data_IF_308509404357
#
_entry.id   IF_308509404357
#
_cell.length_a   1.000
_cell.length_b   1.000
_cell.length_c   1.000
_cell.angle_alpha   90.00
_cell.angle_beta   90.00
_cell.angle_gamma   90.00
#
_symmetry.space_group_name_H-M   'P 1'
#
loop_
_entity.id
_entity.type
_entity.pdbx_description
1 polymer ?
#
# COMPACT_ATOMS: atom_id res chain seq x y z
N UNK A 1 -30.07 49.22 29.13
CA UNK A 1 -30.47 47.69 29.35
C UNK A 1 -31.01 46.96 27.72
N UNK A 2 -29.76 46.23 27.31
CA UNK A 2 -29.39 46.13 25.95
C UNK A 2 -29.69 44.32 26.15
N UNK A 3 -29.72 43.87 25.10
CA UNK A 3 -29.68 42.16 25.13
C UNK A 3 -28.65 41.72 24.47
N UNK A 4 -27.59 40.92 25.13
CA UNK A 4 -26.74 40.47 24.00
C UNK A 4 -27.61 39.19 23.36
N UNK A 5 -27.02 39.25 21.96
CA UNK A 5 -27.28 37.86 21.58
C UNK A 5 -26.07 36.85 21.26
N UNK A 6 -25.91 36.46 21.74
CA UNK A 6 -25.68 35.16 22.03
C UNK A 6 -25.36 34.02 20.72
N UNK A 7 -23.83 34.22 20.17
CA UNK A 7 -23.74 32.92 18.76
C UNK A 7 -23.55 32.23 19.07
N UNK A 8 -23.91 30.86 18.68
CA UNK A 8 -23.79 29.56 19.22
C UNK A 8 -23.09 29.28 17.83
N UNK A 9 -21.12 28.79 17.98
CA UNK A 9 -21.14 28.43 17.05
C UNK A 9 -20.77 26.85 16.66
N UNK A 10 -21.63 26.10 16.01
CA UNK A 10 -21.90 24.70 16.21
C UNK A 10 -20.68 24.38 15.30
N UNK A 11 -19.41 23.65 16.12
CA UNK A 11 -18.27 22.83 15.39
C UNK A 11 -18.95 21.27 15.16
N UNK A 12 -19.42 21.28 13.81
CA UNK A 12 -19.58 19.98 13.43
C UNK A 12 -18.18 19.58 13.11
N UNK A 13 -17.32 18.77 13.70
CA UNK A 13 -16.28 18.03 13.91
C UNK A 13 -16.46 16.86 12.43
N UNK A 14 -16.41 17.57 11.40
CA UNK A 14 -16.00 16.48 10.14
C UNK A 14 -15.02 15.34 10.21
N UNK A 15 -15.30 14.20 10.32
CA UNK A 15 -14.24 13.22 10.40
C UNK A 15 -13.76 13.28 9.01
N UNK A 16 -13.09 13.69 8.64
CA UNK A 16 -11.95 13.31 7.64
C UNK A 16 -11.28 11.89 7.60
N UNK A 17 -11.95 11.04 7.00
CA UNK A 17 -11.41 9.94 6.15
C UNK A 17 -11.01 10.12 5.06
N UNK A 18 -9.77 10.75 5.26
CA UNK A 18 -8.61 10.62 3.97
C UNK A 18 -8.17 9.34 3.62
N UNK A 19 -9.59 9.04 2.60
CA UNK A 19 -8.91 7.17 1.98
C UNK A 19 -7.95 7.71 0.91
N UNK A 20 -6.83 6.84 0.08
CA UNK A 20 -6.60 7.58 -0.86
C UNK A 20 -7.74 7.35 -1.75
N UNK A 21 -8.36 8.47 -1.81
CA UNK A 21 -9.33 9.02 -2.34
C UNK A 21 -9.06 10.06 -3.50
N UNK A 22 -10.22 9.44 -4.47
CA UNK A 22 -10.28 10.10 -6.19
C UNK A 22 -10.34 11.15 -6.14
N UNK A 23 -10.67 12.36 -5.00
CA UNK A 23 -10.67 13.59 -5.22
C UNK A 23 -9.51 14.46 -5.81
N UNK A 24 -8.56 14.09 -5.80
CA UNK A 24 -7.41 14.51 -6.69
C UNK A 24 -7.32 14.36 -8.09
N UNK A 25 -8.31 13.55 -8.63
CA UNK A 25 -8.38 13.04 -9.77
C UNK A 25 -8.84 13.96 -10.75
N UNK A 26 -9.55 14.51 -10.12
CA UNK A 26 -10.05 15.74 -10.79
C UNK A 26 -9.28 16.84 -11.55
N UNK A 27 -8.12 16.57 -10.61
CA UNK A 27 -7.14 18.36 -10.61
C UNK A 27 -6.44 17.72 -11.42
N UNK A 28 -5.59 16.56 -11.85
CA UNK A 28 -4.64 15.93 -12.41
C UNK A 28 -4.29 15.66 -14.26
N UNK A 29 -5.96 15.61 -14.73
CA UNK A 29 -6.44 14.93 -15.99
C UNK A 29 -6.11 13.72 -16.27
N UNK A 30 -6.40 12.88 -15.32
CA UNK A 30 -5.85 11.68 -15.70
C UNK A 30 -7.29 10.75 -16.19
N UNK A 31 -6.90 10.19 -17.36
CA UNK A 31 -7.96 9.49 -17.80
C UNK A 31 -9.26 8.77 -16.97
N UNK A 32 -10.47 9.00 -16.82
CA UNK A 32 -11.04 7.80 -16.01
C UNK A 32 -10.68 6.87 -16.21
N UNK A 33 -9.99 6.11 -15.15
CA UNK A 33 -9.48 5.00 -15.08
C UNK A 33 -10.82 4.13 -14.86
N UNK A 34 -11.41 3.65 -15.44
CA UNK A 34 -12.49 2.77 -15.42
C UNK A 34 -12.67 1.84 -14.03
N UNK A 35 -13.21 2.25 -13.43
CA UNK A 35 -13.31 1.45 -11.88
C UNK A 35 -14.11 -0.35 -12.26
N UNK A 36 -14.15 -0.12 -12.93
CA UNK A 36 -15.30 -1.60 -13.17
C UNK A 36 -13.79 -2.71 -13.40
N UNK A 37 -12.96 -1.98 -14.23
CA UNK A 37 -11.64 -2.55 -14.70
C UNK A 37 -10.99 -3.49 -13.83
N UNK A 38 -11.20 -2.60 -12.59
CA UNK A 38 -10.23 -3.06 -11.39
C UNK A 38 -11.37 -4.20 -10.87
N UNK A 39 -12.42 -4.28 -10.96
CA UNK A 39 -13.44 -4.97 -10.01
C UNK A 39 -13.05 -6.12 -10.41
N UNK A 40 -12.58 -6.54 -11.99
CA UNK A 40 -12.47 -8.05 -12.36
C UNK A 40 -11.01 -8.67 -11.93
N UNK A 41 -10.39 -7.64 -10.99
CA UNK A 41 -8.94 -8.57 -10.81
C UNK A 41 -9.40 -9.49 -9.27
N UNK A 42 -9.21 -10.55 -9.92
CA UNK A 42 -9.96 -11.62 -8.20
C UNK A 42 -8.69 -11.83 -7.56
N UNK A 43 -9.06 -11.89 -5.73
CA UNK A 43 -7.75 -12.53 -5.03
C UNK A 43 -7.07 -13.65 -5.72
N UNK A 44 -5.40 -13.67 -5.96
CA UNK A 44 -4.74 -14.56 -5.76
C UNK A 44 -4.83 -16.12 -4.56
N UNK A 45 -4.98 -17.27 -5.60
CA UNK A 45 -4.80 -18.22 -4.26
C UNK A 45 -3.90 -18.13 -3.45
N UNK A 46 -3.74 -18.46 -2.30
CA UNK A 46 -3.12 -18.52 -1.35
C UNK A 46 -2.33 -19.53 -1.35
N UNK A 47 -1.13 -19.48 -1.46
CA UNK A 47 0.55 -20.51 -1.31
C UNK A 47 0.71 -20.74 -0.06
N UNK A 48 0.52 -22.42 0.13
CA UNK A 48 1.08 -22.58 1.98
C UNK A 48 2.21 -22.62 1.92
N UNK A 49 2.83 -22.90 0.22
CA UNK A 49 4.77 -23.04 0.43
C UNK A 49 5.38 -21.97 0.46
N UNK A 50 4.92 -20.52 0.02
CA UNK A 50 5.98 -19.20 0.27
C UNK A 50 6.26 -19.52 1.56
N UNK A 51 7.54 -19.38 1.13
CA UNK A 51 9.02 -18.91 2.30
C UNK A 51 9.14 -17.95 2.41
N UNK A 52 9.74 -17.26 3.48
CA UNK A 52 10.02 -16.10 3.89
C UNK A 52 11.32 -15.91 2.55
N UNK A 53 11.62 -14.81 1.95
CA UNK A 53 13.43 -14.40 1.51
C UNK A 53 14.01 -14.45 2.96
N UNK A 54 15.18 -15.06 2.66
CA UNK A 54 16.48 -14.38 3.28
C UNK A 54 16.75 -13.31 3.81
N UNK A 55 16.94 -12.87 4.75
CA UNK A 55 17.21 -11.54 5.18
C UNK A 55 17.96 -10.69 4.77
N UNK A 56 17.88 -10.54 3.39
CA UNK A 56 18.73 -8.96 2.08
C UNK A 56 18.54 -7.76 3.47
N UNK A 57 19.25 -7.71 4.30
CA UNK A 57 18.85 -6.19 4.91
C UNK A 57 19.68 -5.22 3.90
N UNK A 58 18.79 -3.95 3.27
CA UNK A 58 19.62 -2.77 3.07
C UNK A 58 20.42 -2.52 3.51
N UNK A 59 21.80 -2.90 3.38
CA UNK A 59 23.00 -2.43 3.87
C UNK A 59 23.07 -0.67 4.12
N UNK A 60 21.77 0.04 3.83
CA UNK A 60 21.29 1.21 4.00
C UNK A 60 20.23 1.41 5.73
N UNK A 61 20.09 0.09 6.02
CA UNK A 61 19.42 -0.21 7.12
C UNK A 61 17.98 0.25 6.98
N UNK A 62 17.20 -0.50 6.02
CA UNK A 62 16.07 -0.21 5.63
C UNK A 62 15.29 -0.90 7.27
N UNK A 63 14.89 0.30 7.64
CA UNK A 63 13.79 -0.04 8.98
C UNK A 63 12.65 -0.46 8.52
N UNK A 64 11.83 -1.17 9.10
CA UNK A 64 10.27 -1.66 9.33
C UNK A 64 9.38 -0.11 9.07
N UNK A 65 8.47 0.10 7.74
CA UNK A 65 7.84 1.58 7.69
C UNK A 65 8.81 2.63 6.92
N UNK A 66 9.70 2.21 6.31
CA UNK A 66 10.55 3.34 5.87
C UNK A 66 9.99 3.04 4.43
N UNK A 67 10.34 4.41 3.71
CA UNK A 67 10.24 4.61 2.49
C UNK A 67 11.04 4.07 1.66
N UNK A 68 10.63 2.91 1.05
CA UNK A 68 11.80 1.94 -0.10
C UNK A 68 12.26 2.56 -1.17
N UNK A 69 11.31 3.26 -2.23
CA UNK A 69 11.18 3.54 -3.30
C UNK A 69 12.21 5.10 -3.40
N UNK A 70 12.11 5.65 -2.01
CA UNK A 70 12.96 7.08 -2.27
C UNK A 70 14.49 6.51 -2.53
N UNK A 71 14.75 5.43 -2.32
CA UNK A 71 16.35 4.79 -3.00
C UNK A 71 16.37 4.18 -4.14
N UNK A 72 15.35 3.36 -3.86
CA UNK A 72 14.93 1.88 -5.06
C UNK A 72 13.65 2.51 -5.89
N UNK A 73 13.67 3.49 -6.92
CA UNK A 73 13.03 4.11 -8.01
C UNK A 73 14.05 3.88 -9.28
N UNK A 74 13.26 3.81 -10.27
CA UNK A 74 14.22 3.84 -11.80
C UNK A 74 15.13 5.39 -11.53
N UNK A 75 16.50 5.02 -12.15
CA UNK A 75 17.49 6.42 -11.77
C UNK A 75 17.29 6.61 -10.28
N UNK A 76 17.09 5.82 -9.33
CA UNK A 76 17.78 5.98 -8.28
C UNK A 76 18.99 5.96 -7.74
N UNK A 77 19.76 5.44 -6.42
CA UNK A 77 20.86 5.04 -6.05
C UNK A 77 20.90 4.19 -5.49
N UNK A 78 19.71 3.23 -5.77
CA UNK A 78 19.63 1.67 -5.25
C UNK A 78 18.80 0.98 -6.67
N UNK A 79 19.21 -0.15 -7.09
CA UNK A 79 18.09 -1.29 -7.86
C UNK A 79 16.80 -0.96 -7.68
N UNK A 80 16.19 -0.79 -8.84
CA UNK A 80 14.42 -0.52 -9.07
C UNK A 80 14.29 -1.44 -8.39
N UNK A 81 12.64 -1.37 -7.74
CA UNK A 81 11.94 -2.05 -7.44
C UNK A 81 10.56 -2.01 -8.32
N UNK A 82 10.17 -3.33 -8.64
CA UNK A 82 8.53 -3.17 -9.02
C UNK A 82 7.46 -2.76 -7.63
N UNK A 83 7.45 -3.05 -6.79
CA UNK A 83 6.79 -2.63 -5.14
C UNK A 83 7.48 -3.06 -4.13
N UNK A 84 7.02 -2.01 -3.38
CA UNK A 84 8.13 -2.50 -1.66
C UNK A 84 7.03 -1.82 -0.97
N UNK A 85 7.51 -2.38 0.70
CA UNK A 85 6.44 -1.97 2.04
C UNK A 85 6.83 -2.85 2.90
N UNK A 86 5.85 -2.39 3.60
CA UNK A 86 6.36 -3.25 5.21
C UNK A 86 5.41 -3.29 6.27
N UNK A 87 4.63 -5.11 6.16
CA UNK A 87 3.02 -5.35 6.91
C UNK A 87 3.54 -5.71 8.42
N UNK A 88 2.92 -5.48 8.71
CA UNK A 88 2.66 -5.44 10.45
C UNK A 88 1.28 -6.67 11.11
N UNK A 89 1.59 -7.09 11.95
CA UNK A 89 -0.18 -7.55 12.85
C UNK A 89 -0.63 -7.04 12.89
N UNK A 90 -2.11 -7.65 13.41
CA UNK A 90 -3.37 -6.51 13.39
C UNK A 90 -3.13 -5.63 14.67
N UNK A 91 -2.36 -5.45 15.33
CA UNK A 91 -2.19 -4.32 16.05
C UNK A 91 -1.70 -2.99 15.49
N UNK A 92 -1.01 -3.56 14.64
CA UNK A 92 0.08 -2.44 13.80
C UNK A 92 1.54 -2.35 14.66
N UNK A 93 1.92 -3.15 15.30
CA UNK A 93 2.82 -3.33 16.21
C UNK A 93 3.71 -4.09 16.23
N UNK A 94 3.86 -5.19 15.30
CA UNK A 94 4.88 -6.15 15.43
C UNK A 94 5.20 -6.28 13.37
N UNK A 95 6.20 -6.32 13.12
CA UNK A 95 6.62 -7.17 11.81
C UNK A 95 6.05 -8.23 11.39
N UNK A 96 5.52 -8.79 10.34
CA UNK A 96 5.15 -10.36 10.09
C UNK A 96 5.91 -10.39 8.78
N UNK A 97 6.34 -11.83 9.42
CA UNK A 97 7.32 -12.37 8.49
C UNK A 97 6.09 -13.83 7.50
N UNK A 98 6.68 -14.29 6.19
CA UNK A 98 5.85 -15.20 5.81
C UNK A 98 4.53 -15.06 5.06
N UNK A 99 3.95 -13.67 4.74
CA UNK A 99 2.84 -13.33 3.88
C UNK A 99 3.26 -12.96 2.77
N UNK A 100 2.64 -13.49 1.62
CA UNK A 100 2.99 -12.90 0.47
C UNK A 100 2.23 -11.90 0.20
N UNK A 101 3.15 -10.91 -0.32
CA UNK A 101 2.03 -9.82 -0.93
C UNK A 101 1.89 -9.59 -2.76
N UNK A 102 1.00 -9.36 -3.31
CA UNK A 102 0.80 -9.80 -4.71
C UNK A 102 0.24 -8.10 -5.38
N UNK A 103 0.50 -7.64 -6.25
CA UNK A 103 -0.09 -6.51 -7.02
C UNK A 103 0.08 -7.15 -8.44
N UNK A 104 -1.45 -6.42 -8.77
CA UNK A 104 -1.83 -7.42 -10.07
C UNK A 104 -2.87 -6.62 -10.95
N UNK A 105 -2.22 -5.98 -11.78
CA UNK A 105 -3.51 -4.76 -12.86
C UNK A 105 -4.05 -5.41 -13.76
N UNK A 106 -4.92 -4.88 -14.31
CA UNK A 106 -5.98 -5.19 -14.94
C UNK A 106 -5.68 -6.45 -16.37
N UNK A 107 -4.58 -6.19 -16.91
CA UNK A 107 -4.29 -7.30 -17.77
C UNK A 107 -3.65 -8.41 -17.29
N UNK A 108 -3.34 -9.12 -16.24
CA UNK A 108 -3.42 -9.88 -15.44
C UNK A 108 -1.61 -10.29 -15.33
N UNK A 109 -1.00 -8.93 -15.11
CA UNK A 109 0.00 -9.15 -14.54
C UNK A 109 0.38 -9.09 -13.18
N UNK A 110 0.97 -9.92 -13.03
CA UNK A 110 1.33 -9.84 -11.17
C UNK A 110 2.74 -10.09 -11.07
N UNK A 111 3.07 -9.14 -9.87
CA UNK A 111 4.09 -9.31 -9.05
C UNK A 111 4.03 -9.52 -7.55
N UNK A 112 4.87 -10.35 -7.44
CA UNK A 112 4.69 -10.87 -5.87
C UNK A 112 6.36 -10.53 -4.85
N UNK A 113 6.03 -10.61 -3.55
CA UNK A 113 6.63 -10.74 -3.03
C UNK A 113 6.25 -11.12 -1.67
N UNK A 114 7.64 -11.71 -0.73
CA UNK A 114 7.14 -12.31 0.82
C UNK A 114 7.43 -11.46 1.46
N UNK A 115 7.23 -11.46 2.86
CA UNK A 115 7.70 -10.55 3.73
C UNK A 115 8.57 -11.01 4.83
N UNK A 116 9.49 -10.46 4.94
CA UNK A 116 10.86 -10.90 5.35
C UNK A 116 10.92 -10.91 6.82
N UNK A 117 11.69 -11.39 8.07
CA UNK A 117 11.84 -11.29 8.84
C UNK A 117 11.56 -10.26 10.03
N UNK A 118 11.64 -8.77 9.42
CA UNK A 118 11.44 -7.70 9.93
C UNK A 118 10.55 -7.19 8.96
N UNK A 119 9.49 -8.11 8.05
CA UNK A 119 7.78 -7.19 7.78
C UNK A 119 8.26 -6.55 6.67
N UNK A 120 9.41 -6.31 6.00
CA UNK A 120 9.53 -5.62 4.93
C UNK A 120 9.22 -6.72 3.76
N UNK A 121 8.89 -6.13 3.03
CA UNK A 121 8.74 -7.16 1.74
C UNK A 121 8.97 -6.05 0.12
N UNK A 122 9.67 -6.74 -0.57
CA UNK A 122 9.71 -6.16 -1.77
C UNK A 122 9.99 -6.87 -2.66
N UNK A 123 10.06 -6.48 -4.49
CA UNK A 123 10.58 -7.20 -5.47
C UNK A 123 11.37 -6.31 -6.41
N UNK A 124 12.09 -6.75 -7.91
CA UNK A 124 12.48 -6.26 -8.80
C UNK A 124 11.72 -6.56 -10.09
N UNK A 125 11.44 -8.28 -9.72
CA UNK A 125 10.34 -8.87 -10.81
C UNK A 125 9.38 -8.66 -11.15
N UNK A 126 9.04 -8.74 -12.22
CA UNK A 126 7.59 -8.44 -13.16
C UNK A 126 7.64 -7.50 -13.08
N UNK A 127 6.46 -6.89 -13.87
CA UNK A 127 5.79 -5.39 -14.46
C UNK A 127 4.50 -5.39 -14.05
N UNK A 128 4.05 -4.43 -13.72
CA UNK A 128 2.87 -4.03 -13.36
C UNK A 128 2.13 -2.93 -13.81
N UNK A 129 1.22 -2.80 -14.49
CA UNK A 129 0.63 -1.81 -15.12
C UNK A 129 -0.30 -0.89 -14.18
N UNK A 130 -0.37 0.75 -14.11
CA UNK A 130 -0.97 1.09 -13.46
C UNK A 130 -2.43 2.00 -13.78
N UNK A 131 -3.76 1.64 -13.04
CA UNK A 131 -3.68 1.51 -11.65
C UNK A 131 -3.90 -0.42 -11.73
N UNK A 132 -3.79 -1.47 -10.22
CA UNK A 132 -3.15 -2.04 -9.79
C UNK A 132 -4.23 -2.11 -8.52
N UNK A 133 -4.50 -3.80 -7.86
CA UNK A 133 -4.36 -3.97 -6.72
C UNK A 133 -3.59 -4.78 -6.36
N UNK A 134 -3.78 -4.46 -4.77
CA UNK A 134 -2.53 -5.13 -4.08
C UNK A 134 -3.24 -6.10 -2.96
N UNK A 135 -3.09 -7.13 -3.07
CA UNK A 135 -3.57 -8.08 -1.84
C UNK A 135 -2.50 -8.45 -0.87
N UNK A 136 -2.62 -9.21 0.36
CA UNK A 136 -2.03 -10.14 1.31
C UNK A 136 -2.56 -11.15 1.59
N UNK A 137 -1.82 -12.33 1.58
CA UNK A 137 -1.63 -13.62 1.89
C UNK A 137 -1.09 -13.89 2.72
N UNK A 138 -1.72 -14.27 4.35
CA UNK A 138 -1.48 -15.37 5.16
C UNK A 138 -1.96 -16.63 5.11
N UNK A 139 -2.00 -18.15 4.69
CA UNK A 139 -2.40 -18.56 4.55
C UNK A 139 -3.68 -19.11 5.70
N UNK A 140 -4.67 -19.38 5.72
CA UNK A 140 -5.52 -19.60 4.42
C UNK A 140 -5.69 -18.22 3.62
N UNK A 141 -5.81 -17.14 4.36
CA UNK A 141 -6.66 -16.15 3.96
C UNK A 141 -5.92 -15.31 3.47
N UNK A 142 -6.96 -14.50 2.49
CA UNK A 142 -5.91 -13.61 1.38
C UNK A 142 -6.91 -12.44 1.31
N UNK A 143 -6.47 -11.08 1.85
CA UNK A 143 -7.20 -9.92 1.83
C UNK A 143 -6.87 -8.74 0.86
N UNK A 144 -7.57 -7.51 0.00
CA UNK A 144 -7.31 -7.14 -0.32
C UNK A 144 -7.36 -5.57 -0.11
N UNK A 145 -6.38 -4.75 -0.39
CA UNK A 145 -6.31 -3.35 -0.17
C UNK A 145 -7.61 -2.57 -0.65
N UNK A 146 -8.21 -1.79 -0.10
CA UNK A 146 -9.59 -1.70 -0.55
C UNK A 146 -9.34 -0.41 -1.21
N UNK A 147 -7.99 0.51 -1.87
CA UNK A 147 -7.39 1.65 -2.70
C UNK A 147 -7.17 0.87 -3.68
N UNK A 148 -7.45 1.44 -4.97
CA UNK A 148 -5.95 1.22 -6.26
C UNK A 148 -4.89 1.86 -5.57
N UNK A 149 -3.49 1.03 -6.40
CA UNK A 149 -2.43 1.07 -6.44
C UNK A 149 -2.08 1.77 -7.53
N UNK A 150 -1.66 3.35 -7.55
CA UNK A 150 -1.41 4.10 -8.96
C UNK A 150 -0.19 4.42 -8.98
N UNK A 151 -0.07 5.45 -10.46
CA UNK A 151 1.05 5.38 -10.57
C UNK A 151 2.00 6.09 -9.73
N UNK A 152 1.17 7.62 -9.57
CA UNK A 152 2.25 8.69 -8.10
C UNK A 152 2.86 7.62 -7.08
N UNK A 153 1.85 7.19 -6.62
CA UNK A 153 2.57 6.51 -5.43
C UNK A 153 3.60 4.96 -6.06
N UNK A 154 3.54 4.76 -7.36
CA UNK A 154 4.49 3.68 -7.67
C UNK A 154 4.60 2.52 -7.12
N UNK A 155 3.54 2.25 -6.46
CA UNK A 155 3.67 0.89 -5.65
C UNK A 155 4.62 1.13 -4.41
N UNK A 156 4.85 2.41 -3.89
CA UNK A 156 5.28 2.51 -2.58
C UNK A 156 4.59 2.56 -1.67
N UNK A 157 4.20 1.43 -1.11
CA UNK A 157 2.87 1.11 -0.01
C UNK A 157 3.64 2.06 1.58
N UNK A 158 4.69 2.13 1.39
CA UNK A 158 5.62 3.04 3.24
C UNK A 158 5.34 4.35 2.51
N UNK A 159 4.44 5.07 1.71
CA UNK A 159 4.85 6.34 1.43
C UNK A 159 3.60 7.34 2.00
N UNK A 160 3.62 8.71 2.01
CA UNK A 160 2.40 9.32 3.04
C UNK A 160 1.48 9.65 2.01
N UNK A 161 0.25 9.66 2.42
CA UNK A 161 -0.83 9.33 1.55
C UNK A 161 -1.55 7.72 1.65
N UNK A 162 -0.86 6.78 2.00
CA UNK A 162 -1.17 5.58 1.48
C UNK A 162 -0.72 4.83 2.77
N UNK A 163 0.52 4.33 3.34
CA UNK A 163 0.48 3.78 4.55
C UNK A 163 1.97 4.04 4.93
N UNK A 164 1.36 5.25 6.44
CA UNK A 164 2.43 5.50 7.32
C UNK A 164 2.82 5.45 8.36
N UNK A 165 3.40 5.59 9.52
CA UNK A 165 3.77 5.11 10.89
C UNK A 165 2.50 5.46 11.19
N UNK A 166 1.68 6.01 11.33
CA UNK A 166 0.37 6.13 11.94
C UNK A 166 -0.70 5.60 11.20
N UNK A 167 -0.44 4.86 9.69
CA UNK A 167 -1.20 4.02 9.27
C UNK A 167 -1.00 3.07 8.40
N UNK A 168 -0.43 1.94 9.22
CA UNK A 168 0.52 0.83 8.66
C UNK A 168 -0.13 -0.27 7.98
N UNK A 169 0.72 -1.22 7.41
CA UNK A 169 -0.02 -2.11 6.32
C UNK A 169 -0.52 -3.38 7.46
N UNK A 170 -1.59 -3.93 7.83
CA UNK A 170 -1.56 -5.02 8.73
C UNK A 170 -2.55 -5.82 8.13
N UNK A 171 -2.51 -6.81 8.98
CA UNK A 171 -3.47 -8.31 9.18
C UNK A 171 -4.76 -7.95 9.73
N UNK A 172 -5.74 -8.34 9.54
CA UNK A 172 -7.08 -7.78 10.08
C UNK A 172 -7.17 -8.52 11.78
#
# INVERSE_FOLDING_TARGET
MHPGIGFAILVTAGAWIAACDGSLREKIGQSDIDASVLMTIQPPKCDPSATAADSGACTGGGQPGSDCLMCHHQGGPASPYTFAGTLYDAAGAKPVAGATIYVEDSAGNLATAITRPNGNFFTADGFVQYPAKAFVSLCPDVLEMIGAVDQMTGANCNTSGCHTAGFRIHLP
#
